data_IF_689793402499
#
_entry.id   IF_689793402499
#
_cell.length_a   1.000
_cell.length_b   1.000
_cell.length_c   1.000
_cell.angle_alpha   90.00
_cell.angle_beta   90.00
_cell.angle_gamma   90.00
#
_symmetry.space_group_name_H-M   'P 1'
#
loop_
_entity.id
_entity.type
_entity.pdbx_description
1 polymer ?
#
# COMPACT_ATOMS: atom_id res chain seq x y z
N UNK A 1 20.07 -16.60 -5.27
CA UNK A 1 19.59 -15.72 -6.57
C UNK A 1 19.21 -16.14 -7.64
N UNK A 2 17.97 -16.05 -8.26
CA UNK A 2 17.11 -16.61 -9.07
C UNK A 2 17.52 -15.62 -10.14
N UNK A 3 18.21 -16.48 -11.13
CA UNK A 3 18.08 -16.14 -12.43
C UNK A 3 16.51 -15.81 -13.20
N UNK A 4 16.57 -14.92 -14.01
CA UNK A 4 15.07 -14.25 -14.13
C UNK A 4 15.00 -15.12 -15.49
N UNK A 5 13.79 -15.74 -15.18
CA UNK A 5 13.39 -16.60 -16.28
C UNK A 5 12.27 -16.32 -16.96
N UNK A 6 11.95 -17.07 -18.34
CA UNK A 6 10.96 -15.96 -18.85
C UNK A 6 9.75 -17.67 -19.15
N UNK A 7 8.23 -17.47 -19.00
CA UNK A 7 7.71 -18.68 -19.64
C UNK A 7 8.13 -18.14 -21.32
N UNK A 8 8.33 -19.54 -21.74
CA UNK A 8 8.50 -19.45 -23.46
C UNK A 8 7.90 -20.33 -24.26
N UNK A 9 7.27 -19.98 -25.12
CA UNK A 9 6.50 -20.73 -26.59
C UNK A 9 7.68 -22.30 -26.51
N UNK A 10 7.03 -23.18 -27.52
CA UNK A 10 7.78 -24.25 -27.97
C UNK A 10 8.77 -23.34 -28.87
N UNK A 11 7.74 -22.74 -29.82
CA UNK A 11 8.76 -22.48 -30.89
C UNK A 11 10.12 -21.50 -30.33
N UNK A 12 10.05 -20.44 -29.42
CA UNK A 12 11.28 -19.78 -28.98
C UNK A 12 12.10 -21.02 -28.12
N UNK A 13 11.71 -22.04 -27.34
CA UNK A 13 12.52 -22.78 -27.08
C UNK A 13 13.37 -23.75 -27.93
N UNK A 14 12.99 -23.86 -29.30
CA UNK A 14 13.65 -24.47 -30.53
C UNK A 14 14.40 -23.19 -30.77
N UNK A 15 14.36 -22.20 -31.25
CA UNK A 15 15.45 -20.80 -31.30
C UNK A 15 16.55 -21.03 -30.08
N UNK A 16 15.81 -21.33 -29.16
CA UNK A 16 16.78 -21.15 -27.50
C UNK A 16 17.90 -21.94 -28.03
N UNK A 17 17.40 -23.56 -28.38
CA UNK A 17 18.26 -24.57 -28.52
C UNK A 17 18.98 -24.65 -29.88
N UNK A 18 18.83 -23.88 -30.71
CA UNK A 18 19.42 -23.66 -32.23
C UNK A 18 20.71 -22.84 -31.98
N UNK A 19 20.94 -22.12 -31.22
CA UNK A 19 22.16 -21.38 -30.86
C UNK A 19 23.30 -21.06 -29.92
N UNK A 20 24.02 -21.30 -29.92
CA UNK A 20 25.08 -21.56 -28.70
C UNK A 20 24.44 -20.83 -27.37
N UNK A 21 24.55 -21.31 -26.46
CA UNK A 21 23.96 -19.95 -24.78
C UNK A 21 24.93 -19.04 -24.57
N UNK A 22 23.97 -17.96 -24.07
CA UNK A 22 24.79 -16.74 -24.21
C UNK A 22 25.54 -16.89 -22.57
N UNK A 23 26.94 -16.04 -22.53
CA UNK A 23 27.03 -16.23 -21.72
C UNK A 23 26.72 -14.91 -20.63
N UNK A 24 26.41 -15.05 -19.89
CA UNK A 24 25.92 -13.94 -18.73
C UNK A 24 26.55 -13.82 -17.64
N UNK A 25 27.06 -12.13 -17.81
CA UNK A 25 27.81 -11.62 -16.25
C UNK A 25 26.91 -10.73 -15.56
N UNK A 26 26.11 -10.66 -15.08
CA UNK A 26 25.33 -9.91 -14.56
C UNK A 26 24.60 -10.23 -13.53
N UNK A 27 24.16 -10.04 -12.46
CA UNK A 27 23.34 -10.17 -11.66
C UNK A 27 21.66 -8.80 -11.46
N UNK A 28 20.86 -9.56 -10.97
CA UNK A 28 19.70 -8.67 -10.43
C UNK A 28 19.99 -8.20 -8.62
N UNK A 29 19.89 -7.17 -8.46
CA UNK A 29 20.00 -6.45 -7.26
C UNK A 29 18.52 -5.68 -6.48
N UNK A 30 18.32 -5.67 -5.74
CA UNK A 30 17.09 -5.21 -4.68
C UNK A 30 16.72 -4.19 -5.78
N UNK A 31 15.05 -4.55 -5.81
CA UNK A 31 14.29 -3.45 -7.08
C UNK A 31 13.13 -2.25 -5.87
N UNK A 32 13.38 -1.53 -5.79
CA UNK A 32 12.75 -0.74 -5.43
C UNK A 32 11.15 -0.50 -6.04
N UNK A 33 9.79 -0.59 -5.66
CA UNK A 33 8.47 0.19 -6.69
C UNK A 33 7.96 1.07 -5.62
N UNK A 34 7.40 2.26 -5.71
CA UNK A 34 6.51 3.09 -5.52
C UNK A 34 5.67 3.53 -6.28
N UNK A 35 4.81 4.17 -5.44
CA UNK A 35 3.10 4.86 -6.52
C UNK A 35 2.67 6.34 -5.03
N UNK A 36 2.41 7.51 -6.29
CA UNK A 36 1.89 8.07 -5.48
C UNK A 36 0.23 8.05 -5.68
N UNK A 37 0.15 8.33 -3.86
CA UNK A 37 -1.93 8.50 -4.06
C UNK A 37 -2.11 9.95 -3.77
N UNK A 38 -2.83 10.38 -4.60
CA UNK A 38 -3.15 11.49 -4.65
C UNK A 38 -4.95 11.28 -4.12
N UNK A 39 -5.57 11.89 -3.25
CA UNK A 39 -6.19 11.84 -2.51
C UNK A 39 -6.77 13.55 -2.12
N UNK A 40 -8.32 13.70 -1.73
CA UNK A 40 -9.00 14.88 -1.72
C UNK A 40 -10.37 14.86 -1.09
N UNK A 41 -10.90 15.68 -0.79
CA UNK A 41 -12.14 15.76 0.13
C UNK A 41 -12.75 17.33 0.21
N UNK A 42 -13.92 17.35 0.89
CA UNK A 42 -14.17 18.68 1.04
C UNK A 42 -13.77 19.44 2.21
N UNK A 43 -13.35 18.63 3.12
CA UNK A 43 -12.79 18.54 4.56
C UNK A 43 -10.98 18.04 4.35
N UNK A 44 -10.30 18.44 5.56
CA UNK A 44 -8.97 17.97 5.50
C UNK A 44 -9.68 16.35 6.29
N UNK A 45 -10.25 16.33 7.30
CA UNK A 45 -10.55 14.52 7.47
C UNK A 45 -10.83 13.73 6.36
N UNK A 46 -11.51 14.54 5.66
CA UNK A 46 -12.40 13.56 4.38
C UNK A 46 -10.77 13.24 3.35
N UNK A 47 -9.67 14.14 3.03
CA UNK A 47 -8.46 14.34 2.43
C UNK A 47 -7.75 13.64 3.00
N UNK A 48 -7.51 12.90 4.68
CA UNK A 48 -6.57 12.02 5.21
C UNK A 48 -7.45 10.64 5.23
N UNK A 49 -8.75 10.46 5.08
CA UNK A 49 -9.13 9.00 4.94
C UNK A 49 -9.36 8.51 4.14
N UNK A 50 -9.66 9.16 2.47
CA UNK A 50 -9.57 8.72 1.53
C UNK A 50 -8.30 8.87 0.61
N UNK A 51 -7.20 9.04 1.93
CA UNK A 51 -5.72 8.41 1.43
C UNK A 51 -5.32 7.29 1.60
N UNK A 52 -5.94 6.83 2.65
CA UNK A 52 -6.39 5.32 3.56
C UNK A 52 -7.13 4.89 2.86
N UNK A 53 -8.04 5.03 2.15
CA UNK A 53 -8.83 4.64 0.99
C UNK A 53 -7.89 4.17 -0.26
N UNK A 54 -7.45 5.01 -0.11
CA UNK A 54 -6.65 4.67 -1.95
C UNK A 54 -5.46 4.11 -1.56
N UNK A 55 -4.81 4.15 -0.18
CA UNK A 55 -4.07 2.76 0.39
C UNK A 55 -4.18 1.24 -0.21
N UNK A 56 -5.27 1.12 0.85
CA UNK A 56 -6.22 -0.44 0.85
C UNK A 56 -6.60 -0.63 -0.62
N UNK A 57 -7.19 0.42 -1.26
CA UNK A 57 -7.55 0.42 -2.83
C UNK A 57 -6.25 -0.58 -3.58
N UNK A 58 -5.29 0.35 -3.57
CA UNK A 58 -4.27 -0.60 -4.33
C UNK A 58 -3.81 -1.98 -3.86
N UNK A 59 -4.51 -2.71 -2.58
CA UNK A 59 -3.91 -4.06 -2.29
C UNK A 59 -5.21 -4.44 -2.90
N UNK A 60 -6.51 -4.53 -2.83
CA UNK A 60 -7.96 -4.89 -3.27
C UNK A 60 -8.95 -4.32 -3.30
N UNK A 61 -9.61 -4.75 -4.21
CA UNK A 61 -10.93 -4.30 -4.51
C UNK A 61 -11.84 -4.04 -2.94
N UNK A 62 -11.84 -2.89 -2.39
CA UNK A 62 -12.42 -2.59 -1.18
C UNK A 62 -14.20 -3.03 -1.16
N UNK A 63 -14.89 -2.62 -2.71
CA UNK A 63 -16.18 -3.28 -2.44
C UNK A 63 -16.55 -4.47 -1.77
N UNK A 64 -15.55 -5.20 -2.23
CA UNK A 64 -15.40 -6.86 -1.83
C UNK A 64 -15.34 -7.01 -0.25
N UNK A 65 -14.77 -6.45 0.55
CA UNK A 65 -14.61 -6.22 2.14
C UNK A 65 -15.90 -6.32 2.85
N UNK A 66 -16.25 -7.32 3.55
CA UNK A 66 -17.41 -7.16 4.47
C UNK A 66 -17.37 -6.11 5.88
N UNK A 67 -18.11 -5.44 6.06
CA UNK A 67 -17.81 -4.77 7.38
C UNK A 67 -18.50 -5.38 8.87
N UNK A 68 -17.52 -6.83 8.94
CA UNK A 68 -17.79 -7.23 9.77
C UNK A 68 -17.28 -6.85 11.44
N UNK A 69 -16.35 -6.31 11.28
CA UNK A 69 -15.72 -6.17 12.52
C UNK A 69 -14.85 -3.93 12.50
N UNK A 70 -14.87 -3.49 13.55
CA UNK A 70 -14.58 -2.27 13.49
C UNK A 70 -13.05 -1.50 14.59
N UNK A 71 -12.44 -1.16 14.06
CA UNK A 71 -11.01 -0.92 14.49
C UNK A 71 -10.87 0.82 15.00
N UNK A 72 -10.36 1.28 16.23
CA UNK A 72 -10.18 2.41 16.22
C UNK A 72 -8.54 2.28 16.11
N UNK A 73 -8.28 3.62 15.47
CA UNK A 73 -6.61 4.03 15.74
C UNK A 73 -6.93 5.66 15.60
N UNK A 74 -5.95 6.07 16.58
CA UNK A 74 -5.64 7.29 17.35
C UNK A 74 -4.10 7.07 17.06
N UNK A 75 -3.62 8.47 16.41
CA UNK A 75 -2.16 8.79 15.88
C UNK A 75 -1.65 10.17 16.62
N UNK A 76 -0.59 10.79 16.60
CA UNK A 76 -0.06 12.09 16.49
C UNK A 76 1.15 12.06 15.99
N UNK A 77 1.53 13.74 15.61
CA UNK A 77 2.62 13.86 14.57
C UNK A 77 3.33 15.04 15.11
N UNK A 78 4.21 15.25 14.86
CA UNK A 78 4.71 17.05 15.07
C UNK A 78 4.63 17.91 14.33
N UNK A 79 3.86 17.66 13.47
CA UNK A 79 3.50 18.77 12.23
C UNK A 79 1.97 17.91 11.38
N UNK A 80 1.17 18.73 10.40
CA UNK A 80 0.58 17.50 9.40
C UNK A 80 0.80 16.57 8.67
N UNK A 81 2.15 16.52 8.14
CA UNK A 81 2.78 16.12 7.23
C UNK A 81 3.40 14.78 7.54
N UNK A 82 4.20 14.92 9.04
CA UNK A 82 4.18 13.48 10.21
C UNK A 82 2.46 12.76 10.68
N UNK A 83 1.67 14.09 10.76
CA UNK A 83 0.41 12.90 11.26
C UNK A 83 -0.05 12.13 10.00
N UNK A 84 0.03 12.78 9.04
CA UNK A 84 -0.33 11.99 8.23
C UNK A 84 0.33 10.63 7.39
N UNK A 85 1.74 11.14 7.81
CA UNK A 85 2.67 9.86 7.52
C UNK A 85 2.68 8.94 8.57
N UNK A 86 2.11 9.14 10.02
CA UNK A 86 2.02 8.10 11.32
C UNK A 86 0.53 7.31 11.22
N UNK A 87 -0.23 8.76 10.42
CA UNK A 87 -1.88 7.71 10.43
C UNK A 87 -2.12 6.72 9.51
N UNK A 88 -1.12 6.69 8.27
CA UNK A 88 -0.96 5.87 7.48
C UNK A 88 -0.09 4.47 7.32
N UNK A 89 0.56 4.93 8.16
CA UNK A 89 1.48 3.89 8.63
C UNK A 89 1.01 3.14 9.92
N UNK A 90 -0.04 3.20 10.63
CA UNK A 90 -0.54 2.95 11.81
C UNK A 90 -1.62 1.69 10.98
N UNK A 91 -2.69 2.69 10.08
CA UNK A 91 -3.52 1.73 9.59
C UNK A 91 -2.85 0.91 8.43
N UNK A 92 -1.68 0.48 8.14
CA UNK A 92 -0.78 -0.17 7.40
C UNK A 92 -0.22 -1.27 8.39
N UNK A 93 0.16 -0.59 9.98
CA UNK A 93 0.18 -1.96 10.51
C UNK A 93 -0.85 -2.79 10.97
N UNK A 94 -2.13 -1.80 11.64
CA UNK A 94 -3.46 -3.15 11.55
C UNK A 94 -3.47 -4.41 10.51
N UNK A 95 -2.89 -3.68 9.20
CA UNK A 95 -3.13 -4.60 7.81
C UNK A 95 -1.77 -5.47 8.02
N UNK A 96 -0.78 -4.94 8.67
CA UNK A 96 0.11 -5.83 8.20
C UNK A 96 1.34 -6.68 9.11
N UNK A 97 0.84 -6.51 10.67
CA UNK A 97 1.50 -6.94 11.86
C UNK A 97 0.41 -7.61 13.17
N UNK A 98 -0.93 -7.16 13.10
CA UNK A 98 -1.82 -7.17 14.00
C UNK A 98 -2.84 -8.33 13.31
N UNK A 99 -4.29 -8.18 12.64
CA UNK A 99 -5.38 -9.06 12.30
C UNK A 99 -5.07 -9.31 11.10
N UNK A 100 -4.62 -8.50 10.41
CA UNK A 100 -4.28 -8.38 8.91
C UNK A 100 -5.47 -7.85 8.47
N UNK A 101 -6.33 -6.97 9.31
CA UNK A 101 -7.33 -6.31 8.91
C UNK A 101 -7.40 -5.48 7.96
N UNK A 102 -8.48 -5.28 7.08
CA UNK A 102 -8.60 -4.49 6.02
C UNK A 102 -10.06 -3.90 5.87
N UNK A 103 -9.86 -2.36 6.05
CA UNK A 103 -11.67 -1.86 6.52
C UNK A 103 -12.12 -1.60 4.79
N UNK A 104 -13.46 -1.62 4.77
CA UNK A 104 -14.09 -1.51 3.57
C UNK A 104 -14.05 0.10 3.38
N UNK A 105 -14.46 0.58 4.49
CA UNK A 105 -14.38 2.36 4.82
C UNK A 105 -13.30 2.74 5.54
N UNK A 106 -12.60 3.58 5.54
CA UNK A 106 -11.83 4.48 6.89
C UNK A 106 -12.59 5.67 6.97
N UNK A 107 -12.97 6.31 8.43
CA UNK A 107 -13.70 7.41 8.65
C UNK A 107 -12.51 8.03 9.49
N UNK A 108 -12.25 9.52 9.65
CA UNK A 108 -11.64 10.07 10.47
C UNK A 108 -12.50 11.45 10.81
N UNK A 109 -12.73 10.75 12.30
CA UNK A 109 -13.71 11.45 13.06
C UNK A 109 -13.43 12.75 14.02
N UNK A 110 -12.04 13.11 13.80
CA UNK A 110 -11.42 14.59 14.11
C UNK A 110 -9.98 14.61 13.69
N UNK A 111 -9.70 15.78 13.51
CA UNK A 111 -8.19 16.04 13.37
C UNK A 111 -8.01 17.74 14.44
N UNK A 112 -7.06 17.72 15.03
CA UNK A 112 -6.39 18.06 15.84
C UNK A 112 -5.32 19.14 15.33
N UNK A 113 -5.21 19.76 14.96
CA UNK A 113 -4.70 21.12 13.72
C UNK A 113 -3.46 21.73 14.19
N UNK A 114 -3.72 21.96 15.72
CA UNK A 114 -3.02 22.74 16.82
C UNK A 114 -2.18 21.93 17.43
N UNK A 115 -2.61 20.91 17.84
CA UNK A 115 -1.27 19.44 18.64
C UNK A 115 -1.20 18.15 18.22
N UNK A 116 -1.64 18.42 16.83
CA UNK A 116 -1.49 17.44 15.59
C UNK A 116 -1.57 15.79 15.93
N UNK A 117 -3.25 15.80 16.40
CA UNK A 117 -3.65 14.39 16.71
C UNK A 117 -4.85 14.37 15.84
N UNK A 118 -4.89 12.73 15.51
CA UNK A 118 -5.89 12.24 14.69
C UNK A 118 -6.84 10.87 15.31
N UNK A 119 -8.45 11.25 15.41
CA UNK A 119 -8.63 9.85 15.63
C UNK A 119 -9.59 9.84 14.79
N UNK A 120 -9.73 8.16 14.24
CA UNK A 120 -10.29 7.50 12.69
C UNK A 120 -11.05 6.21 13.19
N UNK A 121 -11.88 5.79 12.50
CA UNK A 121 -12.29 3.96 12.39
C UNK A 121 -12.61 3.71 11.32
N UNK A 122 -12.70 2.47 10.93
CA UNK A 122 -12.62 1.71 9.76
C UNK A 122 -12.67 0.24 10.14
#
# INVERSE_FOLDING_TARGET
>A
MDERYYTVTEEQAAVKAKYPAVVKKHEYLDHTADVQLHAWGETLEEAFEQCAMAMFGYMTDIETVEPIDTIEVQTEGSDMLSLLYHFLDEWLYKFSADQYFIPREVKVLHIDRINFKIRSIG
#
